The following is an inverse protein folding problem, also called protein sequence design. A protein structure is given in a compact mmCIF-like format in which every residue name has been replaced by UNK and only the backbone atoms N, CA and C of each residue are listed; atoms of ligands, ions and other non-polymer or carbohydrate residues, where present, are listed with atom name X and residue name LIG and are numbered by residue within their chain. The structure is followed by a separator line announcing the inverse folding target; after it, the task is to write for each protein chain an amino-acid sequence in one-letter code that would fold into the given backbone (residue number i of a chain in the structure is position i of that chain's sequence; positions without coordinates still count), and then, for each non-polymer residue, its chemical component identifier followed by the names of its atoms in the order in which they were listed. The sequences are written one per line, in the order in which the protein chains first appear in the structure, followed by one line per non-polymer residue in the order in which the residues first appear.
data_IF_102504094894
#
_entry.id   IF_102504094894
#
_cell.length_a   1.000
_cell.length_b   1.000
_cell.length_c   1.000
_cell.angle_alpha   90.00
_cell.angle_beta   90.00
_cell.angle_gamma   90.00
#
_symmetry.space_group_name_H-M   'P 1'
#
loop_
_entity.id
_entity.type
_entity.pdbx_description
1 polymer ?
#
# COMPACT_ATOMS: atom_id res chain seq x y z
N UNK A 1 1.39 -25.15 -12.47
CA UNK A 1 1.50 -24.17 -13.76
C UNK A 1 1.85 -22.76 -14.21
N UNK A 2 3.19 -22.41 -14.89
CA UNK A 2 3.47 -21.33 -14.57
C UNK A 2 2.24 -20.46 -15.44
N UNK A 3 1.72 -19.46 -15.00
CA UNK A 3 0.73 -18.95 -15.47
C UNK A 3 1.23 -17.82 -16.49
N UNK A 4 0.93 -17.82 -17.37
CA UNK A 4 1.40 -16.34 -18.53
C UNK A 4 0.88 -15.11 -18.10
N UNK A 5 1.83 -14.44 -17.33
CA UNK A 5 1.44 -12.91 -16.57
C UNK A 5 0.95 -11.59 -17.61
N UNK A 6 1.43 -12.38 -18.79
CA UNK A 6 0.86 -11.45 -19.84
C UNK A 6 -0.67 -11.62 -20.25
N UNK A 7 -1.39 -12.52 -19.65
CA UNK A 7 -2.61 -12.84 -19.75
C UNK A 7 -3.23 -12.31 -18.55
N UNK A 8 -2.73 -11.72 -17.53
CA UNK A 8 -3.35 -11.48 -16.36
C UNK A 8 -4.20 -10.10 -16.86
N UNK A 9 -4.96 -9.57 -16.46
CA UNK A 9 -5.70 -8.17 -16.44
C UNK A 9 -5.37 -7.41 -15.03
N UNK A 10 -4.90 -5.94 -15.64
CA UNK A 10 -4.67 -4.97 -14.51
C UNK A 10 -5.85 -4.25 -14.48
N UNK A 11 -6.33 -4.04 -13.64
CA UNK A 11 -7.37 -3.45 -12.51
C UNK A 11 -7.07 -2.36 -11.47
N UNK A 12 -7.36 -1.06 -11.48
CA UNK A 12 -7.54 -0.14 -10.70
C UNK A 12 -9.05 -0.12 -9.88
N UNK A 13 -9.05 -0.10 -8.84
CA UNK A 13 -10.54 -0.13 -8.09
C UNK A 13 -10.21 0.88 -6.98
N UNK A 14 -11.05 2.13 -7.33
CA UNK A 14 -11.83 3.31 -6.60
C UNK A 14 -12.05 3.03 -5.59
N UNK A 15 -12.01 3.95 -4.34
CA UNK A 15 -12.29 3.35 -3.07
C UNK A 15 -14.13 3.37 -3.31
N UNK A 16 -15.22 2.13 -2.05
CA UNK A 16 -15.79 1.62 -2.45
C UNK A 16 -16.26 0.99 -3.32
N UNK A 17 -14.89 0.32 -4.33
CA UNK A 17 -15.25 -1.04 -5.43
C UNK A 17 -16.01 -1.91 -4.62
N UNK A 18 -16.93 -2.47 -4.69
CA UNK A 18 -17.49 -3.56 -4.67
C UNK A 18 -16.68 -5.16 -4.17
N UNK A 19 -15.66 -5.42 -5.35
CA UNK A 19 -14.88 -6.50 -4.80
C UNK A 19 -13.71 -6.30 -3.51
N UNK A 20 -13.74 -5.06 -2.91
CA UNK A 20 -12.72 -4.56 -1.95
C UNK A 20 -12.27 -5.83 -1.22
N UNK A 21 -13.51 -6.21 -0.52
CA UNK A 21 -13.45 -7.14 0.19
C UNK A 21 -12.66 -8.74 0.06
N UNK A 22 -12.92 -8.81 -1.25
CA UNK A 22 -11.87 -9.95 -1.54
C UNK A 22 -10.45 -9.83 -1.29
N UNK A 23 -9.75 -8.36 -1.92
CA UNK A 23 -8.86 -8.69 -1.61
C UNK A 23 -7.83 -7.93 -0.22
N UNK A 24 -9.04 -7.39 0.07
CA UNK A 24 -9.09 -7.71 1.92
C UNK A 24 -8.61 -8.61 2.42
N UNK A 25 -9.38 -9.73 2.19
CA UNK A 25 -9.30 -11.21 2.39
C UNK A 25 -7.58 -11.89 2.34
N UNK A 26 -6.79 -11.49 1.09
CA UNK A 26 -5.90 -11.70 0.88
C UNK A 26 -4.60 -10.93 1.55
N UNK A 27 -4.91 -9.85 2.00
CA UNK A 27 -4.23 -9.19 2.89
C UNK A 27 -4.10 -9.84 4.60
N UNK A 28 -5.36 -10.41 4.86
CA UNK A 28 -5.74 -10.94 6.25
C UNK A 28 -5.15 -11.63 6.54
N UNK A 29 -5.13 -13.07 5.01
CA UNK A 29 -4.40 -14.03 5.23
C UNK A 29 -3.34 -14.16 5.18
N UNK A 30 -2.42 -12.90 4.16
CA UNK A 30 -1.18 -12.79 4.32
C UNK A 30 -0.27 -12.23 5.79
N UNK A 31 -1.03 -11.51 6.47
CA UNK A 31 -0.77 -10.87 7.56
C UNK A 31 -0.67 -11.76 9.01
N UNK A 32 -1.76 -12.66 8.67
CA UNK A 32 -2.85 -13.91 10.15
C UNK A 32 -1.24 -14.83 9.55
N UNK A 33 -0.36 -14.57 9.06
CA UNK A 33 0.53 -15.82 8.23
C UNK A 33 1.77 -15.60 9.38
N UNK A 34 2.13 -14.15 9.63
CA UNK A 34 3.29 -13.66 9.83
C UNK A 34 3.19 -13.48 11.50
N UNK A 35 1.91 -12.96 11.58
CA UNK A 35 2.05 -12.02 13.10
C UNK A 35 0.83 -12.34 13.53
N UNK A 36 0.25 -12.25 15.17
CA UNK A 36 -0.48 -12.43 15.68
C UNK A 36 -1.25 -10.76 15.91
N UNK A 37 -3.16 -10.70 16.27
CA UNK A 37 -3.25 -9.46 16.92
C UNK A 37 -3.56 -8.79 15.29
N UNK A 38 -3.97 -9.14 14.17
CA UNK A 38 -4.54 -8.73 13.10
C UNK A 38 -5.94 -8.51 13.56
N UNK A 39 -6.41 -7.10 12.88
CA UNK A 39 -7.39 -6.60 12.83
C UNK A 39 -8.10 -6.28 11.61
N UNK A 40 -9.55 -7.30 11.00
CA UNK A 40 -10.05 -6.73 9.70
C UNK A 40 -10.52 -5.15 9.83
N UNK A 41 -11.50 -4.75 10.84
CA UNK A 41 -11.66 -3.67 10.79
C UNK A 41 -10.66 -2.45 11.32
N UNK A 42 -9.35 -2.37 11.79
CA UNK A 42 -8.59 -1.67 11.67
C UNK A 42 -7.85 -1.50 10.14
N UNK A 43 -8.16 -2.44 9.34
CA UNK A 43 -8.24 -2.67 8.09
C UNK A 43 -8.73 -1.97 7.01
N UNK A 44 -10.05 -2.32 7.52
CA UNK A 44 -11.11 -1.44 6.57
C UNK A 44 -11.70 -0.22 6.77
N UNK A 45 -11.05 0.35 7.76
CA UNK A 45 -11.28 2.06 8.06
C UNK A 45 -10.60 2.85 6.82
N UNK A 46 -9.28 2.15 6.13
CA UNK A 46 -8.85 3.01 5.13
C UNK A 46 -9.68 2.77 3.85
N UNK A 47 -10.72 2.30 3.33
CA UNK A 47 -11.01 1.79 2.49
C UNK A 47 -11.42 2.66 1.85
N UNK A 48 -11.62 3.89 2.38
CA UNK A 48 -12.75 5.23 1.63
C UNK A 48 -11.67 6.05 1.14
N UNK A 49 -10.30 5.75 1.50
CA UNK A 49 -9.06 6.36 1.36
C UNK A 49 -8.07 5.88 0.38
N UNK A 50 -8.35 4.76 -0.41
CA UNK A 50 -7.72 3.73 -1.01
C UNK A 50 -8.17 3.55 -2.17
N UNK A 51 -6.82 3.25 -3.11
CA UNK A 51 -7.09 2.61 -4.12
C UNK A 51 -6.33 0.94 -4.30
N UNK A 52 -7.25 0.17 -4.88
CA UNK A 52 -6.72 -0.92 -4.89
C UNK A 52 -6.42 -1.25 -6.04
N UNK A 53 -5.25 -2.04 -6.78
CA UNK A 53 -4.36 -2.41 -7.64
C UNK A 53 -4.16 -3.67 -7.65
N UNK A 54 -5.16 -4.24 -8.92
CA UNK A 54 -4.68 -6.23 -8.67
C UNK A 54 -4.33 -6.14 -10.22
N UNK A 55 -3.51 -7.45 -9.81
CA UNK A 55 -3.32 -8.19 -11.24
C UNK A 55 -3.77 -9.86 -11.15
N UNK A 56 -5.10 -10.26 -11.97
CA UNK A 56 -5.70 -11.05 -11.99
C UNK A 56 -6.08 -11.86 -13.26
N UNK A 57 -6.57 -13.11 -12.91
CA UNK A 57 -6.17 -13.90 -13.99
C UNK A 57 -8.30 -13.52 -15.37
N UNK A 58 -8.48 -12.93 -14.23
CA UNK A 58 -10.29 -12.83 -14.53
C UNK A 58 -11.34 -14.15 -14.28
N UNK A 59 -10.77 -14.93 -13.32
CA UNK A 59 -11.86 -16.05 -13.14
C UNK A 59 -11.49 -15.87 -11.65
N UNK A 60 -11.08 -15.22 -10.79
CA UNK A 60 -11.29 -15.04 -9.48
C UNK A 60 -9.69 -15.50 -9.00
N UNK A 61 -8.39 -15.85 -9.28
CA UNK A 61 -7.59 -15.63 -8.80
C UNK A 61 -6.86 -14.26 -9.00
N UNK A 62 -6.04 -13.63 -7.93
CA UNK A 62 -5.00 -12.73 -8.03
C UNK A 62 -3.72 -13.06 -7.62
N UNK A 63 -3.06 -12.75 -8.75
CA UNK A 63 -1.54 -12.94 -8.98
C UNK A 63 -0.71 -12.13 -8.35
N UNK A 64 -1.23 -10.65 -8.24
CA UNK A 64 -0.82 -9.33 -7.17
C UNK A 64 -1.77 -8.64 -7.08
N UNK A 65 -1.68 -7.80 -6.11
CA UNK A 65 -2.35 -6.74 -5.26
C UNK A 65 -1.42 -5.66 -4.46
N UNK A 66 -2.10 -4.27 -4.53
CA UNK A 66 -1.27 -3.81 -4.14
C UNK A 66 -2.78 -2.72 -3.72
N UNK A 67 -2.03 -2.03 -2.12
CA UNK A 67 -3.17 -0.43 -1.77
C UNK A 67 -2.27 0.27 -1.72
N UNK A 68 -3.36 1.76 -2.37
CA UNK A 68 -2.38 2.69 -2.07
C UNK A 68 -3.40 3.51 -0.93
N UNK A 69 -3.21 4.11 0.28
CA UNK A 69 -4.01 4.89 0.99
C UNK A 69 -3.28 6.08 0.83
N UNK A 70 -4.72 7.41 0.17
CA UNK A 70 -4.11 8.45 -0.08
C UNK A 70 -4.13 9.47 1.45
N UNK A 71 -2.92 10.28 2.10
CA UNK A 71 -3.63 11.36 3.03
C UNK A 71 -4.74 12.22 2.93
N UNK A 72 -5.01 12.87 1.79
CA UNK A 72 -6.01 13.41 1.81
C UNK A 72 -6.97 12.89 0.19
N UNK A 73 -7.80 12.81 0.12
CA UNK A 73 -8.64 12.22 -1.18
C UNK A 73 -10.12 13.01 -0.93
N UNK A 74 -10.05 13.89 -2.34
CA UNK A 74 -11.20 14.53 -2.51
C UNK A 74 -11.07 15.88 -1.91
N UNK A 75 -10.22 16.25 -1.06
CA UNK A 75 -10.29 17.26 0.31
C UNK A 75 -10.37 16.63 1.76
N UNK A 76 -10.94 15.33 1.55
CA UNK A 76 -10.98 14.66 3.32
C UNK A 76 -9.54 14.25 3.96
N UNK A 77 -9.08 14.63 4.83
CA UNK A 77 -8.01 14.16 5.43
C UNK A 77 -8.67 12.71 5.91
N UNK A 78 -6.88 11.85 6.32
CA UNK A 78 -7.09 10.98 7.25
C UNK A 78 -5.82 10.30 7.68
N UNK A 79 -5.88 9.87 8.93
CA UNK A 79 -4.57 9.03 9.43
C UNK A 79 -4.41 7.79 9.05
N UNK A 80 -2.71 7.68 8.33
CA UNK A 80 -2.37 6.81 7.32
C UNK A 80 -1.77 5.55 8.28
N UNK A 81 -1.48 4.27 8.03
CA UNK A 81 -1.32 3.33 9.14
C UNK A 81 0.09 3.98 9.96
N UNK A 82 1.21 3.98 9.42
CA UNK A 82 2.42 4.83 9.83
C UNK A 82 1.90 5.98 11.02
N UNK A 83 1.18 6.82 11.04
CA UNK A 83 0.72 7.98 11.74
C UNK A 83 -0.35 7.06 12.83
N UNK A 84 -0.68 6.01 12.59
CA UNK A 84 -1.57 5.63 13.80
C UNK A 84 -0.74 4.77 14.73
N UNK A 85 0.66 4.38 14.42
CA UNK A 85 1.76 2.96 15.22
C UNK A 85 1.85 3.84 16.47
N UNK A 86 1.70 2.72 17.47
CA UNK A 86 1.91 3.24 19.09
C UNK A 86 2.88 4.24 19.15
N UNK A 87 4.40 3.33 18.60
CA UNK A 87 6.21 4.28 18.81
C UNK A 87 6.10 4.74 17.44
N UNK A 88 6.78 5.60 17.57
CA UNK A 88 8.04 6.10 16.49
C UNK A 88 7.03 6.66 15.29
N UNK A 89 5.68 7.05 15.48
CA UNK A 89 4.82 7.44 14.83
C UNK A 89 5.81 8.37 13.38
N UNK A 90 5.43 7.90 12.52
CA UNK A 90 5.72 9.24 11.11
C UNK A 90 4.40 9.61 10.45
N UNK A 91 4.80 11.17 10.63
CA UNK A 91 3.45 12.18 9.33
C UNK A 91 4.20 12.23 8.31
N UNK A 92 2.97 11.52 7.33
CA UNK A 92 3.49 12.13 6.02
C UNK A 92 2.38 13.71 6.25
N UNK A 93 3.13 14.19 4.94
CA UNK A 93 2.97 15.56 4.74
C UNK A 93 1.41 15.62 4.44
N UNK A 94 0.93 16.78 5.06
CA UNK A 94 -0.36 17.24 5.08
C UNK A 94 -0.74 17.84 3.15
N UNK A 95 -0.54 16.67 2.08
CA UNK A 95 -1.21 17.11 0.49
C UNK A 95 -1.83 16.24 0.03
N UNK A 96 -2.91 16.41 -0.97
CA UNK A 96 -4.00 15.31 -1.60
C UNK A 96 -3.16 14.29 -2.52
N UNK A 97 -1.46 14.95 -2.83
CA UNK A 97 -0.56 13.89 -3.53
C UNK A 97 0.53 13.08 -2.73
N UNK A 98 0.25 13.03 -1.57
CA UNK A 98 1.00 12.38 -0.49
C UNK A 98 0.37 11.00 -0.19
N UNK A 99 0.67 9.84 -0.45
CA UNK A 99 0.21 8.47 -0.30
C UNK A 99 1.02 7.40 0.62
N UNK A 100 0.32 6.54 1.46
CA UNK A 100 1.41 5.35 1.92
C UNK A 100 1.16 3.90 1.19
N UNK A 101 1.69 3.46 0.35
CA UNK A 101 1.74 1.90 0.35
C UNK A 101 1.31 1.20 1.32
N UNK A 102 -0.12 0.36 1.57
CA UNK A 102 -0.08 0.19 2.89
C UNK A 102 0.23 -1.08 2.87
N UNK A 103 -0.03 -2.32 1.78
CA UNK A 103 -0.34 -3.19 1.69
C UNK A 103 0.54 -4.17 0.27
N UNK A 104 0.68 -5.07 0.19
CA UNK A 104 1.00 -5.71 -1.46
C UNK A 104 1.12 -7.41 -0.93
N UNK A 105 0.46 -7.60 -1.77
CA UNK A 105 0.07 -9.32 -2.30
C UNK A 105 0.63 -9.58 -3.51
N UNK A 106 1.42 -11.28 -3.96
CA UNK A 106 2.07 -11.62 -4.91
C UNK A 106 2.10 -13.12 -4.91
N UNK A 107 1.76 -13.60 -6.11
CA UNK A 107 2.44 -14.96 -5.81
C UNK A 107 3.82 -15.06 -7.08
N UNK A 108 4.21 -14.08 -7.78
CA UNK A 108 5.71 -14.11 -8.08
C UNK A 108 6.28 -13.02 -8.25
N UNK A 109 7.65 -13.08 -8.36
CA UNK A 109 8.26 -11.80 -8.30
C UNK A 109 7.46 -10.76 -10.08
N UNK A 110 7.21 -11.97 -10.86
CA UNK A 110 6.87 -10.96 -12.23
C UNK A 110 5.88 -10.57 -11.89
N UNK A 111 4.63 -11.03 -11.35
CA UNK A 111 3.39 -10.69 -11.20
C UNK A 111 3.07 -8.93 -10.66
N UNK A 112 4.35 -9.30 -9.43
CA UNK A 112 4.62 -8.53 -8.50
C UNK A 112 5.26 -6.91 -9.45
N UNK A 113 6.39 -7.06 -10.48
CA UNK A 113 7.20 -6.46 -11.08
C UNK A 113 5.60 -5.68 -12.53
N UNK A 114 5.36 -6.70 -12.70
CA UNK A 114 4.05 -6.03 -13.14
C UNK A 114 3.25 -5.26 -13.04
N UNK A 115 2.51 -5.18 -12.01
CA UNK A 115 1.51 -4.29 -10.78
C UNK A 115 2.22 -3.29 -10.89
N UNK A 116 3.43 -3.71 -10.36
CA UNK A 116 4.00 -2.26 -9.49
C UNK A 116 4.38 -1.16 -11.02
N UNK A 117 4.59 -1.84 -11.81
CA UNK A 117 4.72 -0.40 -13.26
C UNK A 117 3.68 -0.05 -13.15
N UNK A 118 2.53 -0.80 -13.74
CA UNK A 118 0.95 -0.09 -14.09
C UNK A 118 0.62 0.75 -12.67
N UNK A 119 0.84 0.34 -11.20
CA UNK A 119 0.81 1.54 -10.03
C UNK A 119 1.18 2.51 -10.48
N UNK A 120 2.54 2.53 -10.39
CA UNK A 120 3.62 3.42 -11.19
C UNK A 120 3.40 4.68 -11.91
N UNK A 121 3.02 3.87 -12.75
CA UNK A 121 2.28 5.12 -14.20
C UNK A 121 1.01 5.18 -13.91
N UNK A 122 0.23 4.94 -13.12
CA UNK A 122 -0.73 5.99 -12.44
C UNK A 122 -0.74 6.52 -11.69
N UNK A 123 0.32 6.44 -10.71
CA UNK A 123 0.82 7.65 -9.59
C UNK A 123 1.60 8.88 -10.48
N UNK A 124 2.21 8.19 -11.34
CA UNK A 124 2.85 9.82 -12.35
C UNK A 124 1.71 10.55 -13.17
N UNK A 125 0.65 9.93 -13.62
CA UNK A 125 -0.14 10.60 -14.49
C UNK A 125 -1.33 10.93 -13.18
N UNK A 126 -1.28 10.90 -12.67
CA UNK A 126 -2.25 11.62 -11.16
C UNK A 126 -1.53 12.54 -10.31
N UNK A 127 -0.44 12.96 -10.52
CA UNK A 127 0.49 14.01 -10.27
C UNK A 127 1.24 13.44 -8.82
N UNK A 128 0.85 12.53 -8.67
CA UNK A 128 1.93 11.77 -7.29
C UNK A 128 3.37 12.23 -7.30
N UNK A 129 3.87 13.14 -5.98
CA UNK A 129 5.29 13.43 -6.52
C UNK A 129 5.81 12.71 -5.14
N UNK A 130 5.30 11.67 -4.41
CA UNK A 130 5.61 11.40 -3.22
C UNK A 130 5.10 9.60 -2.56
N UNK A 131 5.67 8.56 -2.58
CA UNK A 131 5.19 7.69 -2.31
C UNK A 131 5.97 7.31 -0.73
N UNK A 132 5.39 6.99 0.30
CA UNK A 132 5.60 6.09 1.53
C UNK A 132 5.30 5.19 2.03
N UNK A 133 5.95 4.27 2.41
CA UNK A 133 5.48 2.49 3.29
C UNK A 133 6.19 2.44 4.25
N UNK A 134 6.22 0.88 4.42
CA UNK A 134 6.94 0.61 5.61
C UNK A 134 7.25 -0.95 5.03
N UNK A 135 8.54 -1.39 5.60
CA UNK A 135 8.87 -2.68 5.68
C UNK A 135 8.92 -3.16 7.26
N UNK A 136 8.83 -4.40 7.21
CA UNK A 136 8.93 -5.32 8.89
C UNK A 136 10.76 -5.09 8.88
N UNK A 137 11.25 -4.85 8.93
CA UNK A 137 12.82 -4.70 9.78
C UNK A 137 13.59 -6.49 9.66
N UNK A 138 12.54 -7.08 10.16
CA UNK A 138 13.30 -8.58 10.04
C UNK A 138 12.66 -9.59 8.86
N UNK A 139 11.76 -8.65 8.05
CA UNK A 139 11.67 -9.27 6.53
C UNK A 139 12.79 -8.99 5.84
N UNK A 140 14.17 -9.92 5.67
CA UNK A 140 15.03 -9.29 4.52
C UNK A 140 14.42 -9.19 3.35
N UNK A 141 13.94 -10.26 2.62
CA UNK A 141 13.31 -10.56 1.38
C UNK A 141 12.06 -8.99 0.66
N UNK A 142 11.45 -8.48 1.92
CA UNK A 142 10.32 -7.67 2.01
C UNK A 142 11.41 -6.33 1.79
N UNK A 143 12.19 -6.17 2.50
CA UNK A 143 13.52 -4.91 2.86
C UNK A 143 13.89 -5.07 1.32
N UNK A 144 14.33 -6.23 0.93
CA UNK A 144 14.99 -6.38 -0.37
C UNK A 144 14.12 -5.51 -1.61
N UNK A 145 12.58 -6.06 -1.77
CA UNK A 145 11.94 -5.35 -2.20
C UNK A 145 11.81 -4.15 -2.33
N UNK A 146 11.45 -3.39 -1.49
CA UNK A 146 11.30 -1.72 -1.07
C UNK A 146 12.45 -1.24 -1.75
N UNK A 147 13.93 -1.39 -1.29
CA UNK A 147 14.82 -0.89 -1.15
C UNK A 147 15.44 -1.34 -2.61
N UNK A 148 15.94 -2.48 -3.09
CA UNK A 148 16.49 -2.76 -4.67
C UNK A 148 15.30 -3.25 -5.70
N UNK A 149 14.02 -3.58 -5.75
CA UNK A 149 13.21 -3.69 -7.02
C UNK A 149 12.20 -1.87 -7.04
N UNK A 150 11.82 -1.82 -5.93
CA UNK A 150 11.15 -0.36 -6.07
C UNK A 150 11.89 0.86 -6.25
N UNK A 151 13.25 0.72 -5.79
CA UNK A 151 14.19 1.97 -5.44
C UNK A 151 13.57 2.56 -4.59
N UNK A 152 12.96 2.20 -3.52
CA UNK A 152 12.84 3.32 -2.38
C UNK A 152 13.54 3.57 -1.48
N UNK A 153 13.80 4.54 -0.89
CA UNK A 153 14.90 5.12 0.35
C UNK A 153 14.79 4.43 1.63
N UNK A 154 15.39 4.18 2.38
CA UNK A 154 14.99 4.65 4.13
C UNK A 154 15.32 5.88 4.37
N UNK A 155 13.90 5.94 5.09
CA UNK A 155 14.01 7.51 6.15
C UNK A 155 14.34 7.51 7.09
N UNK A 156 16.33 8.16 7.18
CA UNK A 156 16.92 7.23 8.58
C UNK A 156 15.91 7.66 9.93
N UNK A 157 16.10 6.80 10.58
CA UNK A 157 15.67 6.89 12.02
C UNK A 157 14.18 6.80 12.44
N UNK A 158 13.56 6.84 10.88
CA UNK A 158 11.66 6.49 11.23
C UNK A 158 11.23 5.06 11.23
N UNK A 159 11.06 4.67 11.87
CA UNK A 159 10.97 2.77 12.68
C UNK A 159 9.49 3.52 13.26
N UNK A 160 8.11 2.72 12.60
CA UNK A 160 7.22 2.72 13.39
C UNK A 160 6.87 1.48 14.05
N UNK A 161 6.32 1.48 15.31
CA UNK A 161 6.36 0.06 16.12
C UNK A 161 4.47 -0.08 16.30
N UNK A 162 3.97 -1.18 16.24
CA UNK A 162 2.72 -1.45 16.22
C UNK A 162 3.05 -2.33 17.55
N UNK A 163 2.76 -2.23 18.86
CA UNK A 163 2.22 -2.95 20.00
C UNK A 163 1.94 -4.39 19.83
N UNK A 164 0.57 -4.33 19.57
CA UNK A 164 -0.32 -5.34 19.59
C UNK A 164 -0.19 -6.22 18.50
N UNK A 165 0.78 -5.90 17.72
CA UNK A 165 1.04 -6.87 16.13
C UNK A 165 1.87 -7.18 16.29
N UNK A 166 2.05 -8.51 17.04
CA UNK A 166 3.22 -9.31 17.47
C UNK A 166 3.62 -10.24 16.44
N UNK A 167 4.86 -10.21 16.07
CA UNK A 167 5.43 -11.73 14.62
C UNK A 167 5.11 -12.83 15.62
N UNK A 168 4.66 -14.10 14.86
CA UNK A 168 4.69 -15.33 15.35
C UNK A 168 6.30 -16.11 15.80
N UNK A 169 7.44 -15.84 14.95
CA UNK A 169 8.51 -16.32 15.46
C UNK A 169 8.98 -15.59 16.84
N UNK A 170 8.97 -14.73 17.08
CA UNK A 170 9.28 -14.42 18.02
C UNK A 170 8.20 -14.12 19.52
N UNK A 171 7.10 -13.75 19.06
CA UNK A 171 6.44 -12.47 19.80
C UNK A 171 7.21 -10.93 19.97
N UNK A 172 7.72 -10.74 19.36
CA UNK A 172 8.20 -9.16 19.67
C UNK A 172 7.34 -8.47 18.54
N UNK A 173 6.90 -6.76 19.34
CA UNK A 173 5.93 -5.99 18.64
C UNK A 173 6.99 -5.98 16.90
N UNK A 174 6.04 -5.91 15.67
CA UNK A 174 6.01 -5.65 14.66
C UNK A 174 7.14 -3.96 14.17
N UNK A 175 7.91 -4.15 14.02
CA UNK A 175 9.05 -2.83 14.04
C UNK A 175 8.99 -2.63 11.92
N UNK A 176 8.64 -1.52 11.89
CA UNK A 176 8.71 -1.28 10.74
C UNK A 176 9.70 -0.19 10.38
N UNK A 177 10.43 -0.15 9.37
CA UNK A 177 10.99 0.79 8.70
C UNK A 177 11.12 1.74 7.47
N UNK A 178 9.92 3.22 7.94
CA UNK A 178 9.57 3.83 6.54
C UNK A 178 10.62 3.69 5.44
N UNK A 179 9.95 3.73 4.54
CA UNK A 179 10.87 3.95 3.14
C UNK A 179 9.74 4.94 2.10
N UNK A 180 10.69 5.94 1.55
CA UNK A 180 9.83 6.62 0.14
C UNK A 180 10.59 6.86 -0.61
N UNK A 181 9.87 6.97 -2.33
CA UNK A 181 9.91 7.04 -3.34
C UNK A 181 9.50 7.89 -4.26
N UNK A 182 10.02 8.46 -5.46
CA UNK A 182 9.69 9.73 -6.68
C UNK A 182 8.94 8.63 -7.28
N UNK A 183 7.89 8.67 -7.94
CA UNK A 183 7.07 7.39 -8.93
C UNK A 183 8.10 8.15 -10.33
N UNK A 184 8.53 8.65 -10.34
CA UNK A 184 9.41 8.89 -11.51
C UNK A 184 10.53 7.70 -11.50
N UNK A 185 11.54 7.73 -10.83
CA UNK A 185 12.71 7.32 -10.13
C UNK A 185 12.27 5.75 -9.94
N UNK A 186 10.98 5.40 -9.24
CA UNK A 186 10.25 3.76 -9.35
C UNK A 186 10.19 3.76 -10.60
N UNK A 187 9.63 4.13 -11.23
CA UNK A 187 8.97 4.02 -12.74
C UNK A 187 10.22 3.85 -13.85
N UNK A 188 11.34 4.40 -13.21
CA UNK A 188 12.45 4.23 -14.26
C UNK A 188 13.13 2.85 -14.27
N UNK A 189 12.85 2.47 -13.11
CA UNK A 189 13.94 1.54 -12.34
C UNK A 189 13.07 -0.13 -12.63
N UNK A 190 11.35 0.40 -12.34
CA UNK A 190 10.10 -0.87 -12.93
C UNK A 190 10.43 -0.91 -14.19
N UNK A 191 10.28 -0.11 -15.45
CA UNK A 191 10.69 -0.41 -16.78
C UNK A 191 12.08 -1.22 -17.14
N UNK A 192 13.20 -0.29 -16.23
CA UNK A 192 14.65 -1.62 -16.83
C UNK A 192 14.57 -3.00 -16.31
N UNK A 193 13.80 -2.95 -15.14
CA UNK A 193 13.26 -4.37 -14.03
C UNK A 193 12.56 -5.43 -15.38
N UNK A 194 11.18 -4.66 -15.67
CA UNK A 194 10.68 -5.52 -16.84
C UNK A 194 11.42 -5.40 -18.36
N UNK A 195 12.34 -4.78 -18.88
CA UNK A 195 12.89 -5.14 -20.11
C UNK A 195 13.76 -6.06 -20.27
N UNK A 196 14.91 -6.04 -18.84
CA UNK A 196 15.78 -7.31 -18.50
C UNK A 196 15.05 -8.30 -17.98
N UNK A 197 13.49 -8.76 -17.85
CA UNK A 197 12.94 -9.81 -17.66
C UNK A 197 12.41 -9.85 -18.75
N UNK A 198 12.77 -9.39 -20.03
CA UNK A 198 11.96 -10.05 -21.36
C UNK A 198 10.33 -9.89 -21.27
N UNK A 199 9.89 -9.02 -20.21
CA UNK A 199 8.35 -8.62 -19.86
C UNK A 199 7.67 -7.60 -20.70
N UNK A 200 6.89 -7.82 -21.11
CA UNK A 200 5.33 -7.15 -21.63
C UNK A 200 5.45 -5.90 -20.88
N UNK A 201 5.46 -4.45 -21.18
CA UNK A 201 4.72 -3.08 -20.88
C UNK A 201 3.31 -3.23 -20.60
N UNK A 202 2.79 -3.08 -19.57
CA UNK A 202 1.46 -2.97 -18.98
C UNK A 202 0.84 -1.41 -19.15
N UNK A 203 -0.04 -1.68 -20.31
CA UNK A 203 -0.79 -0.07 -20.53
C UNK A 203 -1.72 -0.04 -19.48
N UNK A 204 -1.23 0.91 -18.53
CA UNK A 204 -2.59 1.80 -17.66
C UNK A 204 -3.81 1.78 -18.89
N UNK A 205 -5.14 1.32 -18.38
CA UNK A 205 -6.01 0.72 -18.83
C UNK A 205 -6.39 3.00 -19.06
N UNK A 206 -7.32 2.68 -20.60
CA UNK A 206 -7.20 4.12 -20.58
C UNK A 206 -8.76 4.74 -19.93
N UNK A 207 -9.39 3.34 -19.30
CA UNK A 207 -10.94 4.03 -18.51
C UNK A 207 -10.45 4.08 -16.98
N UNK A 208 -8.78 4.30 -16.76
CA UNK A 208 -8.22 4.24 -15.06
C UNK A 208 -8.87 5.44 -14.68
N UNK A 209 -9.54 5.14 -13.46
CA UNK A 209 -9.73 6.30 -12.09
C UNK A 209 -8.81 7.41 -12.13
N UNK A 210 -9.18 8.29 -12.09
CA UNK A 210 -8.34 9.30 -11.59
C UNK A 210 -8.89 9.60 -10.32
N UNK A 211 -7.86 10.57 -10.01
CA UNK A 211 -7.67 11.42 -8.69
C UNK A 211 -8.68 12.48 -8.03
N UNK A 212 -9.76 12.22 -7.69
CA UNK A 212 -10.49 13.54 -7.40
C UNK A 212 -9.91 14.72 -7.35
N UNK A 213 -10.01 15.56 -7.87
CA UNK A 213 -9.28 17.38 -7.56
C UNK A 213 -9.95 17.78 -6.85
N UNK A 214 -8.94 18.64 -5.81
CA UNK A 214 -9.74 19.19 -4.55
C UNK A 214 -10.39 20.22 -4.86
N UNK A 215 -11.79 20.48 -4.53
CA UNK A 215 -12.35 21.54 -5.14
C UNK A 215 -11.85 22.37 -4.85
N UNK A 216 -10.98 24.20 -5.59
CA UNK A 216 -10.37 25.30 -5.18
C UNK A 216 -10.46 25.96 -4.06
N UNK A 217 -11.20 25.73 -3.07
CA UNK A 217 -11.14 26.18 -1.99
C UNK A 217 -12.12 25.21 -0.85
N UNK A 218 -10.84 24.93 0.59
CA UNK A 218 -11.38 24.23 1.07
C UNK A 218 -11.29 25.20 2.29
N UNK A 219 -12.04 26.43 3.04
CA UNK A 219 -12.13 26.34 4.13
C UNK A 219 -12.10 25.30 5.48
N UNK A 220 -11.05 25.24 6.16
CA UNK A 220 -11.06 23.90 7.15
C UNK A 220 -12.29 24.82 8.62
N UNK A 221 -12.72 23.58 8.43
CA UNK A 221 -13.92 23.37 9.64
C UNK A 221 -13.14 22.40 10.33
N UNK A 222 -12.42 22.75 11.49
CA UNK A 222 -11.86 22.41 13.13
C UNK A 222 -11.75 20.81 12.70
N UNK A 223 -10.28 20.42 13.09
CA UNK A 223 -9.80 19.29 13.37
C UNK A 223 -10.27 18.14 14.86
N UNK A 224 -11.31 18.56 15.51
CA UNK A 224 -12.04 18.31 16.30
C UNK A 224 -12.24 16.69 16.52
N UNK A 225 -12.85 16.26 15.25
CA UNK A 225 -13.72 14.82 15.57
C UNK A 225 -12.47 13.86 15.47
N UNK A 226 -11.65 13.56 14.56
CA UNK A 226 -10.54 12.50 14.74
C UNK A 226 -10.29 11.79 16.00
N UNK A 227 -10.23 12.35 17.32
CA UNK A 227 -9.63 12.25 18.19
C UNK A 227 -10.19 10.48 19.20
N UNK A 228 -11.35 10.04 18.58
CA UNK A 228 -11.69 9.27 19.42
C UNK A 228 -12.04 7.73 18.09
N UNK A 229 -11.09 7.68 17.27
CA UNK A 229 -11.05 5.92 17.10
C UNK A 229 -10.37 4.75 17.89
N UNK A 230 -11.13 4.15 18.01
CA UNK A 230 -10.43 2.51 19.12
C UNK A 230 -9.37 2.44 18.57
N UNK A 231 -8.37 2.62 19.73
CA UNK A 231 -6.84 1.57 19.76
C UNK A 231 -7.47 -0.10 19.38
N UNK A 232 -6.56 -0.56 18.43
CA UNK A 232 -6.66 -1.94 18.04
C UNK A 232 -7.30 -2.87 19.80
N UNK A 233 -8.63 -3.30 19.98
CA UNK A 233 -8.44 -3.97 20.80
C UNK A 233 -7.40 -5.06 20.86
N UNK A 234 -7.27 -5.31 22.39
CA UNK A 234 -6.21 -5.90 22.98
C UNK A 234 -6.38 -7.62 22.89
N UNK A 235 -6.20 -8.17 22.35
CA UNK A 235 -6.34 -9.64 22.19
C UNK A 235 -5.72 -10.24 23.72
N UNK A 236 -6.66 -10.52 24.83
CA UNK A 236 -6.08 -11.58 25.71
C UNK A 236 -5.25 -10.78 26.64
N UNK A 237 -5.54 -10.82 27.55
CA UNK A 237 -5.04 -10.80 29.30
C UNK A 237 -5.01 -12.58 29.21
N UNK A 238 -3.75 -13.50 29.15
CA UNK A 238 -3.31 -14.45 29.98
C UNK A 238 -3.02 -13.99 30.98
#
# INVERSE_FOLDING_TARGET
MDVDVNQLKFEIWSPGHPNTAAVRKTFSDRMSRLYLGWDDDFDRQFDAHSYLFVLWDGVGTYHATCRIIFKRLGGAPVLTPCETADGGRFSLPDEDTACEGSMVSMTSTQALRRLMYGVTRWLMENGVTRVYTTYDTNNALIRRFHTRILAMDEIAGATVVYRDFLRKDSLEPACWQMVQVNPVRMGATMLANLLKAGGTICAVPPEAPRLPQAPAVYEYQNAETVARHPRMPMPYRY
#
